data_IF_595891076847
#
_entry.id   IF_595891076847
#
_cell.length_a   1.000
_cell.length_b   1.000
_cell.length_c   1.000
_cell.angle_alpha   90.00
_cell.angle_beta   90.00
_cell.angle_gamma   90.00
#
_symmetry.space_group_name_H-M   'P 1'
#
loop_
_entity.id
_entity.type
_entity.pdbx_description
1 polymer ?
#
# COMPACT_ATOMS: atom_id res chain seq x y z
N UNK A 1 16.42 -93.42 11.25
CA UNK A 1 16.49 -93.16 12.75
C UNK A 1 17.65 -92.13 12.51
N UNK A 2 16.58 -90.88 13.53
CA UNK A 2 15.46 -90.64 14.55
C UNK A 2 15.49 -88.38 14.65
N UNK A 3 14.39 -88.41 13.85
CA UNK A 3 14.01 -87.03 14.85
C UNK A 3 14.45 -85.91 14.27
N UNK A 4 13.81 -84.79 14.23
CA UNK A 4 13.70 -83.48 14.11
C UNK A 4 14.07 -82.57 15.91
N UNK A 5 14.70 -81.53 15.47
CA UNK A 5 14.99 -80.63 16.56
C UNK A 5 14.33 -79.09 16.03
N UNK A 6 13.17 -78.60 16.04
CA UNK A 6 12.28 -77.10 15.72
C UNK A 6 13.42 -75.96 16.62
N UNK A 7 14.07 -75.29 15.70
CA UNK A 7 14.43 -73.86 16.43
C UNK A 7 13.50 -72.68 16.00
N UNK A 8 13.22 -71.99 17.06
CA UNK A 8 12.25 -71.03 16.63
C UNK A 8 13.29 -69.80 16.83
N UNK A 9 13.02 -69.31 15.43
CA UNK A 9 13.76 -67.57 15.11
C UNK A 9 12.99 -66.79 15.47
N UNK A 10 13.00 -66.16 16.50
CA UNK A 10 12.91 -64.67 16.98
C UNK A 10 13.47 -63.47 16.32
N UNK A 11 12.50 -63.01 15.19
CA UNK A 11 13.08 -62.08 14.71
C UNK A 11 12.78 -60.69 15.38
N UNK A 12 13.62 -59.97 15.95
CA UNK A 12 12.95 -58.62 16.57
C UNK A 12 13.12 -57.68 15.12
N UNK A 13 12.40 -57.42 14.73
CA UNK A 13 12.04 -56.31 14.01
C UNK A 13 12.44 -54.91 15.05
N UNK A 14 13.50 -54.00 14.97
CA UNK A 14 14.06 -52.89 15.48
C UNK A 14 12.89 -51.74 14.42
N UNK A 15 12.09 -51.15 15.00
CA UNK A 15 11.56 -50.53 13.72
C UNK A 15 12.33 -49.11 14.25
N UNK A 16 13.25 -48.66 13.34
CA UNK A 16 13.95 -47.69 13.24
C UNK A 16 12.74 -45.87 12.58
N UNK A 17 12.53 -45.31 13.38
CA UNK A 17 11.60 -44.51 13.50
C UNK A 17 13.01 -43.44 13.09
N UNK A 18 12.79 -43.17 11.58
CA UNK A 18 13.24 -41.55 11.06
C UNK A 18 12.58 -40.99 11.06
N UNK A 19 12.33 -39.63 12.14
CA UNK A 19 11.82 -38.25 12.06
C UNK A 19 11.56 -38.27 10.68
N UNK A 20 10.34 -37.76 9.91
CA UNK A 20 9.80 -37.37 8.58
C UNK A 20 10.50 -35.36 8.98
N UNK A 21 11.42 -35.67 8.76
CA UNK A 21 11.70 -33.52 9.08
C UNK A 21 10.62 -33.27 7.86
N UNK A 22 9.74 -32.28 7.64
CA UNK A 22 9.24 -31.90 7.08
C UNK A 22 9.93 -30.16 6.73
N UNK A 23 10.77 -29.89 6.38
CA UNK A 23 11.18 -28.75 6.33
C UNK A 23 10.48 -28.04 5.24
N UNK A 24 9.71 -27.52 6.34
CA UNK A 24 8.95 -26.48 5.47
C UNK A 24 9.87 -25.10 4.89
N UNK A 25 10.17 -25.58 3.61
CA UNK A 25 10.63 -24.50 2.80
C UNK A 25 10.11 -23.10 3.47
N UNK A 26 10.29 -22.22 4.53
CA UNK A 26 9.95 -21.21 3.95
C UNK A 26 10.71 -20.14 3.12
N UNK A 27 9.98 -20.35 1.68
CA UNK A 27 9.89 -19.37 0.99
C UNK A 27 10.30 -17.83 1.31
N UNK A 28 11.63 -17.45 1.13
CA UNK A 28 11.67 -15.78 2.07
C UNK A 28 10.86 -15.24 0.52
N UNK A 29 10.23 -14.40 0.61
CA UNK A 29 9.23 -13.68 0.00
C UNK A 29 10.65 -13.00 -0.75
N UNK A 30 10.38 -13.16 -2.41
CA UNK A 30 11.68 -12.03 -3.23
C UNK A 30 11.69 -10.65 -2.98
N UNK A 31 12.55 -10.21 -2.83
CA UNK A 31 12.41 -9.18 -2.45
C UNK A 31 12.02 -7.70 -3.66
N UNK A 32 10.69 -7.20 -3.42
CA UNK A 32 10.30 -6.57 -4.36
C UNK A 32 11.31 -5.99 -5.67
N UNK A 33 10.78 -5.83 -6.46
CA UNK A 33 11.82 -5.46 -7.71
C UNK A 33 11.73 -4.13 -7.57
N UNK A 34 13.16 -3.32 -8.15
CA UNK A 34 13.83 -2.00 -7.85
C UNK A 34 13.52 -1.15 -8.76
N UNK A 35 13.03 -1.49 -10.43
CA UNK A 35 11.91 -0.86 -11.02
C UNK A 35 11.53 -1.77 -12.31
N UNK A 36 10.06 -1.04 -12.36
CA UNK A 36 9.42 -1.83 -13.52
C UNK A 36 9.35 -1.06 -14.84
N UNK A 37 9.87 -1.56 -15.99
CA UNK A 37 9.05 -1.25 -17.38
C UNK A 37 8.04 -1.44 -18.19
N UNK A 38 7.99 -1.45 -19.07
CA UNK A 38 7.18 -1.60 -20.41
C UNK A 38 7.69 -2.70 -21.27
N UNK A 39 7.09 -3.84 -21.21
CA UNK A 39 7.32 -4.37 -22.60
C UNK A 39 6.12 -5.25 -23.57
N UNK A 40 5.73 -4.00 -24.69
CA UNK A 40 4.41 -4.28 -24.68
C UNK A 40 3.23 -4.36 -24.54
N UNK A 41 2.74 -5.48 -23.94
CA UNK A 41 1.46 -4.87 -22.86
C UNK A 41 1.92 -5.47 -21.56
N UNK A 42 3.35 -5.94 -21.32
CA UNK A 42 3.56 -6.34 -20.01
C UNK A 42 4.40 -5.41 -19.23
N UNK A 43 3.86 -5.46 -17.83
CA UNK A 43 5.05 -4.74 -16.98
C UNK A 43 5.99 -6.23 -16.50
N UNK A 44 7.36 -6.03 -16.88
CA UNK A 44 8.48 -6.17 -16.39
C UNK A 44 9.53 -6.02 -15.28
N UNK A 45 10.23 -6.52 -14.84
CA UNK A 45 11.29 -6.41 -13.89
C UNK A 45 12.68 -5.95 -14.71
N UNK A 46 13.33 -5.48 -14.00
CA UNK A 46 15.09 -4.92 -14.22
C UNK A 46 15.63 -6.46 -15.32
N UNK A 47 15.17 -7.75 -15.25
CA UNK A 47 16.10 -9.01 -15.50
C UNK A 47 14.77 -9.59 -16.92
N UNK A 48 13.95 -8.57 -17.08
CA UNK A 48 12.86 -8.28 -18.04
C UNK A 48 11.44 -9.95 -17.89
N UNK A 49 11.49 -10.24 -16.57
CA UNK A 49 10.72 -11.00 -16.25
C UNK A 49 9.14 -10.16 -15.73
N UNK A 50 8.07 -11.31 -16.32
CA UNK A 50 6.88 -10.47 -16.24
C UNK A 50 6.50 -10.42 -14.80
N UNK A 51 6.10 -9.04 -14.35
CA UNK A 51 5.32 -8.83 -12.99
C UNK A 51 3.57 -8.76 -13.26
N UNK A 52 3.27 -9.94 -12.51
CA UNK A 52 1.57 -9.60 -12.15
C UNK A 52 1.40 -8.74 -10.56
N UNK A 53 0.90 -7.62 -11.15
CA UNK A 53 0.30 -6.66 -9.85
C UNK A 53 -0.56 -7.52 -9.20
N UNK A 54 -0.42 -7.48 -8.05
CA UNK A 54 -1.74 -8.33 -7.58
C UNK A 54 -1.82 -7.02 -6.18
N UNK A 55 -2.71 -6.16 -6.25
CA UNK A 55 -2.84 -5.05 -5.70
C UNK A 55 -4.50 -5.07 -4.66
N UNK A 56 -3.91 -4.24 -3.48
CA UNK A 56 -5.14 -3.67 -3.13
C UNK A 56 -5.34 -1.98 -2.78
N UNK A 57 -6.59 -1.58 -2.90
CA UNK A 57 -6.50 -0.33 -2.36
C UNK A 57 -6.67 0.20 -0.76
N UNK A 58 -5.51 1.40 -0.41
CA UNK A 58 -5.69 1.85 1.00
C UNK A 58 -5.83 3.03 0.96
N UNK A 59 -6.84 3.83 1.33
CA UNK A 59 -7.59 5.24 1.34
C UNK A 59 -6.68 5.83 2.51
N UNK A 60 -6.07 6.53 2.13
CA UNK A 60 -5.18 7.98 2.93
C UNK A 60 -5.71 9.13 1.92
N UNK A 61 -6.70 9.15 1.19
CA UNK A 61 -6.87 10.72 0.66
C UNK A 61 -8.42 11.52 1.76
N UNK A 62 -9.07 10.40 2.60
CA UNK A 62 -9.90 10.86 3.30
C UNK A 62 -9.60 12.32 4.29
N UNK A 63 -10.62 12.75 4.88
CA UNK A 63 -10.68 14.01 5.20
C UNK A 63 -9.58 14.13 6.11
N UNK A 64 -8.90 13.62 7.09
CA UNK A 64 -7.95 13.31 8.31
C UNK A 64 -6.50 13.33 7.26
N UNK A 65 -6.21 12.90 6.19
CA UNK A 65 -5.27 12.31 5.25
C UNK A 65 -4.69 11.74 6.12
N UNK A 66 -5.09 10.87 6.66
CA UNK A 66 -4.15 9.11 6.86
C UNK A 66 -4.65 8.14 6.96
N UNK A 67 -3.64 7.27 6.32
CA UNK A 67 -4.43 5.90 6.33
C UNK A 67 -5.20 5.25 6.83
N UNK A 68 -6.44 4.42 6.46
CA UNK A 68 -7.21 3.94 7.23
C UNK A 68 -7.42 2.92 8.19
N UNK A 69 -7.51 2.41 9.17
CA UNK A 69 -7.40 1.63 10.00
C UNK A 69 -6.63 1.63 11.21
N UNK A 70 -5.32 2.71 10.65
CA UNK A 70 -4.71 3.11 11.98
C UNK A 70 -5.11 3.19 13.31
N UNK A 71 -6.18 3.77 13.65
CA UNK A 71 -6.83 3.67 15.03
C UNK A 71 -7.10 2.26 15.56
N UNK A 72 -7.56 1.23 14.93
CA UNK A 72 -7.58 -0.20 14.91
C UNK A 72 -6.80 -1.10 15.16
N UNK A 73 -5.29 -0.92 14.48
CA UNK A 73 -4.55 -1.92 14.02
C UNK A 73 -3.06 -1.09 14.13
N UNK A 74 -1.53 -1.36 14.39
CA UNK A 74 -0.77 -0.96 14.54
C UNK A 74 -0.46 -1.15 12.60
N UNK A 75 0.49 -0.74 12.37
CA UNK A 75 0.65 -0.14 10.48
C UNK A 75 1.42 -1.50 10.13
N UNK A 76 2.51 -1.82 11.04
CA UNK A 76 3.32 -2.88 10.61
C UNK A 76 2.12 -4.09 10.47
N UNK A 77 1.44 -4.30 11.56
CA UNK A 77 0.41 -5.30 11.04
C UNK A 77 -0.45 -5.91 10.50
N UNK A 78 -0.91 -4.10 9.79
CA UNK A 78 -1.78 -4.10 8.07
C UNK A 78 -0.97 -4.32 7.17
N UNK A 79 0.15 -3.93 7.14
CA UNK A 79 0.97 -3.82 5.95
C UNK A 79 1.67 -5.96 6.15
N UNK A 80 1.81 -5.96 7.28
CA UNK A 80 2.36 -7.51 6.83
C UNK A 80 0.72 -8.19 7.13
N UNK A 81 -0.53 -8.06 6.90
CA UNK A 81 -2.01 -8.79 6.60
C UNK A 81 -2.09 -8.56 4.91
N UNK A 82 -1.64 -7.39 4.55
CA UNK A 82 -1.53 -7.28 2.84
C UNK A 82 -0.63 -8.55 2.56
N UNK A 83 0.45 -8.54 2.95
CA UNK A 83 1.40 -9.34 1.73
C UNK A 83 0.62 -10.91 2.58
N UNK A 84 0.17 -11.37 3.64
CA UNK A 84 0.06 -12.72 4.24
C UNK A 84 -1.12 -13.24 3.57
N UNK A 85 -1.82 -11.95 2.74
CA UNK A 85 -3.16 -12.27 1.83
C UNK A 85 -2.64 -12.50 0.26
N UNK A 86 -1.30 -12.01 0.30
CA UNK A 86 -0.87 -12.42 -0.85
C UNK A 86 -0.94 -11.57 -2.10
N UNK A 87 -0.92 -10.27 -1.43
CA UNK A 87 -1.37 -9.35 -2.63
C UNK A 87 0.43 -8.72 -2.12
N UNK A 88 0.77 -8.23 -3.39
CA UNK A 88 2.17 -7.71 -3.79
C UNK A 88 2.74 -6.24 -3.79
N UNK A 89 1.08 -5.46 -4.10
CA UNK A 89 1.34 -4.18 -3.87
C UNK A 89 -0.07 -3.54 -3.26
N UNK A 90 0.09 -2.49 -2.81
CA UNK A 90 -0.78 -0.83 -2.62
C UNK A 90 -0.97 -0.09 -3.44
N UNK A 91 -2.58 -0.11 -3.79
CA UNK A 91 -2.64 1.62 -4.99
C UNK A 91 -2.99 2.24 -3.50
N UNK A 92 -2.09 3.00 -3.10
CA UNK A 92 -2.30 4.48 -2.16
C UNK A 92 -2.49 5.50 -2.57
N UNK A 93 -4.03 6.01 -1.67
CA UNK A 93 -3.86 7.17 -2.55
C UNK A 93 -3.79 8.58 -1.58
N UNK A 94 -3.80 9.31 -2.43
CA UNK A 94 -3.31 10.79 -1.87
C UNK A 94 -4.08 11.99 -2.42
N UNK A 95 -4.15 13.34 -1.73
CA UNK A 95 -5.18 14.48 -1.93
C UNK A 95 -3.63 15.22 -3.19
N UNK A 96 -4.01 16.08 -3.84
CA UNK A 96 -2.86 17.03 -4.25
C UNK A 96 -2.88 17.78 -3.05
N UNK A 97 -3.78 18.33 -2.08
CA UNK A 97 -3.23 19.35 -1.48
C UNK A 97 -2.33 18.55 -0.21
N UNK A 98 -2.44 17.74 0.16
CA UNK A 98 -1.58 16.92 1.08
C UNK A 98 0.29 17.39 0.57
N UNK A 99 0.06 17.71 -0.73
CA UNK A 99 2.06 18.17 -0.85
C UNK A 99 1.89 19.60 -1.81
N UNK A 100 0.66 20.10 -1.88
CA UNK A 100 0.55 21.80 -2.46
C UNK A 100 -0.07 22.89 -1.75
N UNK A 101 -0.78 22.21 -0.30
CA UNK A 101 -1.77 22.87 0.28
C UNK A 101 -1.23 23.76 1.83
N UNK A 102 -0.26 24.58 1.94
CA UNK A 102 0.47 24.86 3.15
C UNK A 102 -0.28 24.68 4.62
N UNK A 103 -1.99 24.85 4.33
CA UNK A 103 -2.45 24.63 5.56
C UNK A 103 -2.52 22.68 5.70
N UNK A 104 -2.09 22.10 5.19
CA UNK A 104 -2.07 20.47 5.53
C UNK A 104 -0.73 20.27 5.81
N UNK A 105 0.87 21.27 4.89
CA UNK A 105 2.07 20.66 5.06
C UNK A 105 2.02 21.53 6.81
N UNK A 106 1.42 22.25 7.42
CA UNK A 106 1.61 22.77 8.66
C UNK A 106 0.74 21.52 10.07
N UNK A 107 -0.18 20.46 9.47
CA UNK A 107 -0.55 19.65 10.01
C UNK A 107 -0.15 18.63 10.71
N UNK A 108 -0.01 18.79 12.10
CA UNK A 108 0.26 16.79 12.54
C UNK A 108 -1.08 16.03 12.47
N UNK A 109 -0.73 14.72 12.60
CA UNK A 109 -1.85 13.53 12.51
C UNK A 109 -3.07 13.74 13.93
N UNK A 110 -2.33 14.07 14.87
CA UNK A 110 -2.86 14.49 15.73
C UNK A 110 -4.27 15.75 15.97
N UNK A 111 -3.49 16.99 15.59
CA UNK A 111 -4.55 17.96 14.87
C UNK A 111 -5.43 17.82 14.17
N UNK A 112 -5.28 17.07 12.63
CA UNK A 112 -6.15 17.05 11.82
C UNK A 112 -7.18 16.18 12.41
N UNK A 113 -7.04 14.90 13.31
CA UNK A 113 -8.24 14.64 13.81
C UNK A 113 -8.80 15.09 15.05
N UNK A 114 -7.80 16.04 15.62
CA UNK A 114 -9.10 16.97 16.58
C UNK A 114 -9.79 17.77 15.94
N UNK A 115 -9.58 18.66 14.71
CA UNK A 115 -10.14 19.31 14.18
C UNK A 115 -11.36 19.08 13.48
N UNK A 116 -11.61 17.23 13.36
CA UNK A 116 -12.73 16.66 12.90
C UNK A 116 -13.06 15.74 14.01
N UNK A 117 -12.87 16.71 15.54
CA UNK A 117 -13.16 15.73 16.44
C UNK A 117 -13.94 14.25 16.83
N UNK A 118 -12.29 13.80 15.79
CA UNK A 118 -12.36 12.41 16.17
C UNK A 118 -11.35 11.72 16.92
N UNK A 119 -12.12 11.88 18.46
CA UNK A 119 -11.53 11.35 19.34
C UNK A 119 -10.83 10.47 19.39
N UNK A 120 -12.12 9.06 19.67
CA UNK A 120 -11.74 7.96 19.28
C UNK A 120 -10.85 7.40 18.39
N UNK A 121 -10.78 7.68 17.56
CA UNK A 121 -9.78 7.83 16.42
C UNK A 121 -8.50 7.95 16.86
N UNK A 122 -7.89 9.43 17.50
CA UNK A 122 -6.91 9.82 17.90
C UNK A 122 -6.55 9.07 18.93
N UNK A 123 -7.42 8.37 20.12
CA UNK A 123 -7.04 7.42 21.34
C UNK A 123 -6.17 6.32 20.50
N UNK A 124 -7.25 5.64 19.37
CA UNK A 124 -6.78 4.52 19.00
C UNK A 124 -5.94 4.32 18.10
N UNK A 125 -5.43 5.33 17.21
CA UNK A 125 -3.37 6.15 16.55
C UNK A 125 -2.34 5.93 18.08
N UNK A 126 -2.87 6.83 19.09
CA UNK A 126 -2.21 6.89 20.47
C UNK A 126 -1.61 5.50 20.81
N UNK A 127 -2.91 4.71 20.58
CA UNK A 127 -2.37 3.22 21.38
C UNK A 127 -2.13 2.36 21.07
N UNK A 128 -2.14 1.94 19.07
CA UNK A 128 -1.75 1.07 18.23
C UNK A 128 -0.65 1.49 17.33
N UNK A 129 0.13 2.94 16.95
CA UNK A 129 0.99 3.07 16.48
C UNK A 129 1.30 4.53 17.38
N UNK A 130 2.01 4.06 18.68
CA UNK A 130 2.78 5.23 19.18
C UNK A 130 3.41 6.10 18.43
N UNK A 131 4.01 7.50 18.47
CA UNK A 131 4.67 8.82 17.59
C UNK A 131 3.62 8.69 16.05
N UNK A 132 2.76 7.85 15.54
CA UNK A 132 2.26 8.91 14.45
C UNK A 132 1.20 9.41 14.84
N UNK A 133 0.61 10.03 16.05
CA UNK A 133 0.27 10.90 15.99
C UNK A 133 0.92 12.57 15.86
N UNK A 134 1.57 12.47 16.03
CA UNK A 134 3.30 13.53 15.92
C UNK A 134 3.99 13.58 15.04
N UNK A 135 3.70 12.80 14.22
CA UNK A 135 4.22 13.05 12.61
C UNK A 135 3.24 14.07 12.02
N UNK A 136 3.95 15.10 10.80
CA UNK A 136 3.18 15.46 9.97
C UNK A 136 2.09 14.65 9.12
N UNK A 137 1.22 15.22 8.36
CA UNK A 137 0.21 14.47 7.77
C UNK A 137 1.25 13.75 6.50
N UNK A 138 2.23 14.17 6.08
CA UNK A 138 2.82 14.32 4.96
C UNK A 138 3.86 12.83 5.44
N UNK A 139 4.54 12.83 6.87
CA UNK A 139 5.53 12.21 7.29
C UNK A 139 4.78 10.97 7.57
N UNK A 140 3.65 11.02 7.88
CA UNK A 140 2.45 9.91 8.26
C UNK A 140 2.27 9.17 7.12
N UNK A 141 2.23 9.80 5.55
CA UNK A 141 1.88 8.80 4.36
C UNK A 141 3.06 8.36 4.07
N UNK A 142 3.97 8.75 4.71
CA UNK A 142 5.58 8.39 4.42
C UNK A 142 6.00 7.12 5.14
N UNK A 143 5.60 7.19 6.49
CA UNK A 143 5.72 6.11 7.27
C UNK A 143 4.90 4.73 6.84
N UNK A 144 3.46 5.26 6.26
CA UNK A 144 2.90 4.28 5.69
C UNK A 144 3.27 3.02 4.55
N UNK A 145 4.05 3.74 3.41
CA UNK A 145 4.84 4.20 2.33
C UNK A 145 5.88 2.85 2.45
N UNK A 146 7.02 2.85 4.08
CA UNK A 146 7.52 2.73 4.27
C UNK A 146 7.37 1.09 5.12
N UNK A 147 6.70 0.89 5.99
CA UNK A 147 5.69 -0.04 6.55
C UNK A 147 5.62 -1.15 5.42
N UNK A 148 4.79 -0.87 4.16
CA UNK A 148 4.79 -1.58 3.06
C UNK A 148 5.55 -2.33 2.52
N UNK A 149 6.85 -1.29 2.11
CA UNK A 149 8.52 -1.27 1.80
C UNK A 149 8.79 -2.53 2.70
N UNK A 150 9.08 -2.54 3.65
CA UNK A 150 9.26 -2.89 4.73
C UNK A 150 8.92 -4.61 4.82
N UNK A 151 7.43 -4.52 4.82
CA UNK A 151 6.66 -5.89 4.02
C UNK A 151 6.98 -6.76 3.02
N UNK A 152 8.05 -5.99 2.01
CA UNK A 152 7.82 -6.03 0.39
C UNK A 152 6.40 -6.24 -0.49
N UNK A 153 6.00 -5.30 -0.19
CA UNK A 153 5.07 -4.72 -0.54
C UNK A 153 5.18 -3.53 -1.99
N UNK A 154 5.11 -3.45 -2.68
CA UNK A 154 5.34 -2.02 -3.64
C UNK A 154 4.17 -1.60 -3.55
N UNK A 155 3.91 -0.08 -3.71
CA UNK A 155 3.63 1.17 -3.79
C UNK A 155 2.74 1.48 -5.22
N UNK A 156 1.91 1.78 -5.44
CA UNK A 156 1.53 2.90 -6.32
C UNK A 156 0.76 4.12 -5.93
N UNK A 157 1.20 4.85 -5.90
CA UNK A 157 0.70 6.44 -5.52
C UNK A 157 -0.40 6.81 -6.49
N UNK A 158 -1.37 7.28 -5.76
CA UNK A 158 -2.79 7.43 -6.29
C UNK A 158 -3.05 8.99 -6.29
N UNK A 159 -2.83 9.65 -7.00
CA UNK A 159 -3.80 10.91 -6.82
C UNK A 159 -4.86 10.99 -6.96
N UNK A 160 -5.85 10.94 -6.02
CA UNK A 160 -7.22 10.14 -5.91
C UNK A 160 -7.91 11.42 -5.85
N UNK A 161 -8.12 12.64 -5.32
CA UNK A 161 -8.83 13.67 -5.10
C UNK A 161 -7.66 15.57 -4.86
N UNK A 162 -8.17 16.49 -5.68
CA UNK A 162 -7.65 17.36 -4.76
C UNK A 162 -7.74 18.07 -3.43
N UNK A 163 -8.51 18.24 -3.05
CA UNK A 163 -8.83 18.51 -1.71
C UNK A 163 -9.27 17.19 -1.17
N UNK A 164 -9.15 16.98 0.36
CA UNK A 164 -9.26 16.06 0.78
C UNK A 164 -10.56 15.70 1.72
N UNK A 165 -11.19 14.39 0.97
CA UNK A 165 -12.47 14.05 1.25
C UNK A 165 -12.80 12.73 0.15
N UNK A 166 -14.39 12.25 0.74
CA UNK A 166 -15.40 11.73 -0.17
C UNK A 166 -15.28 12.48 -1.65
N UNK A 167 -15.30 11.34 -2.57
CA UNK A 167 -15.80 11.39 -3.83
C UNK A 167 -16.15 10.02 -4.53
N UNK A 168 -17.17 10.21 -5.56
CA UNK A 168 -17.04 10.95 -6.91
C UNK A 168 -17.93 10.93 -7.56
N UNK A 169 -18.64 11.89 -7.31
CA UNK A 169 -20.09 12.40 -7.38
C UNK A 169 -19.39 13.42 -9.08
N UNK A 170 -20.71 13.43 -10.29
CA UNK A 170 -20.02 13.70 -10.96
C UNK A 170 -20.13 15.37 -10.95
N UNK A 171 -20.69 16.24 -9.99
CA UNK A 171 -20.81 17.29 -9.51
C UNK A 171 -19.36 17.67 -8.47
N UNK A 172 -19.01 16.81 -7.40
CA UNK A 172 -17.81 16.89 -6.57
C UNK A 172 -16.85 17.74 -6.67
N UNK A 173 -16.79 18.76 -7.73
CA UNK A 173 -15.87 19.57 -8.10
C UNK A 173 -14.44 19.59 -7.92
N UNK A 174 -14.23 17.95 -8.61
CA UNK A 174 -12.90 17.53 -8.41
C UNK A 174 -12.83 16.28 -9.70
N UNK A 175 -13.78 16.33 -10.60
CA UNK A 175 -13.82 15.78 -11.70
C UNK A 175 -13.11 15.71 -13.19
N UNK A 176 -12.66 16.79 -13.51
CA UNK A 176 -12.33 17.20 -14.82
C UNK A 176 -11.35 18.56 -14.38
N UNK A 177 -10.46 18.96 -15.05
CA UNK A 177 -9.38 19.92 -15.99
C UNK A 177 -10.00 21.40 -15.38
N UNK A 178 -9.55 22.14 -14.19
CA UNK A 178 -10.51 23.71 -14.06
C UNK A 178 -11.77 23.51 -13.41
N UNK A 179 -12.47 22.32 -12.71
CA UNK A 179 -13.01 21.92 -11.67
C UNK A 179 -12.77 23.17 -10.19
N UNK A 180 -13.63 23.35 -9.58
CA UNK A 180 -13.25 24.00 -8.20
C UNK A 180 -12.23 23.75 -7.51
N UNK A 181 -11.94 22.41 -7.07
CA UNK A 181 -10.49 21.57 -6.38
C UNK A 181 -9.90 21.22 -7.66
N UNK A 182 -9.62 21.57 -8.76
CA UNK A 182 -8.88 20.50 -10.00
C UNK A 182 -8.39 21.47 -10.43
N UNK A 183 -7.13 22.61 -10.38
CA UNK A 183 -6.24 23.04 -10.92
C UNK A 183 -5.10 22.30 -12.04
N UNK A 184 -5.06 22.52 -12.90
CA UNK A 184 -4.38 21.16 -13.74
C UNK A 184 -2.89 22.18 -13.35
N UNK A 185 -2.33 23.16 -12.65
CA UNK A 185 -1.31 23.43 -12.77
C UNK A 185 -0.41 22.97 -11.06
N UNK A 186 -1.83 23.11 -10.10
CA UNK A 186 -1.32 22.40 -9.03
C UNK A 186 -1.47 20.92 -9.05
N UNK A 187 -2.04 20.39 -9.41
CA UNK A 187 -2.05 19.12 -10.00
C UNK A 187 -1.00 18.76 -10.71
N UNK A 188 -0.24 19.49 -11.67
CA UNK A 188 1.29 19.20 -12.31
C UNK A 188 2.46 19.16 -10.82
N UNK A 189 1.85 20.67 -10.44
CA UNK A 189 3.14 20.67 -9.02
C UNK A 189 3.36 19.55 -7.84
N UNK A 190 1.76 19.20 -7.21
CA UNK A 190 1.69 18.22 -6.76
C UNK A 190 2.36 16.52 -7.03
N UNK A 191 2.26 16.47 -8.75
CA UNK A 191 2.69 15.34 -8.90
C UNK A 191 4.12 15.44 -8.89
N UNK A 192 4.89 16.39 -9.15
CA UNK A 192 6.28 16.84 -9.18
C UNK A 192 6.72 16.61 -7.58
N UNK A 193 6.24 17.19 -6.90
CA UNK A 193 6.52 16.90 -5.51
C UNK A 193 6.34 15.44 -4.89
N UNK A 194 5.29 14.92 -5.34
CA UNK A 194 5.07 13.79 -4.46
C UNK A 194 6.32 12.50 -5.45
N UNK A 195 6.25 12.93 -6.63
CA UNK A 195 7.71 11.93 -7.30
C UNK A 195 8.99 12.45 -6.92
N UNK A 196 9.40 13.22 -6.46
CA UNK A 196 10.69 13.66 -6.06
C UNK A 196 10.59 13.44 -4.34
N UNK A 197 9.38 13.63 -3.70
CA UNK A 197 9.66 13.22 -2.48
C UNK A 197 10.26 11.34 -2.21
N UNK A 198 9.34 10.63 -3.18
CA UNK A 198 9.49 9.46 -3.56
C UNK A 198 10.54 8.61 -4.30
N UNK A 199 11.23 9.80 -4.81
CA UNK A 199 12.31 9.33 -5.80
C UNK A 199 13.21 8.32 -5.31
N UNK A 200 13.82 8.18 -4.42
CA UNK A 200 14.63 6.90 -3.93
C UNK A 200 14.33 6.19 -2.93
N UNK A 201 12.65 5.95 -2.90
CA UNK A 201 11.95 4.68 -2.15
C UNK A 201 11.77 3.86 -2.90
N UNK A 202 12.08 3.05 -2.97
CA UNK A 202 12.23 1.54 -3.88
C UNK A 202 11.41 0.43 -4.33
N UNK A 203 10.31 0.78 -2.86
CA UNK A 203 9.19 0.05 -3.08
C UNK A 203 7.95 0.81 -3.48
N UNK A 204 8.16 2.52 -3.86
CA UNK A 204 7.41 2.82 -4.82
C UNK A 204 7.71 2.53 -6.52
N UNK A 205 6.41 1.95 -7.09
CA UNK A 205 6.86 1.67 -8.68
C UNK A 205 6.10 2.38 -9.43
N UNK A 206 5.36 3.19 -9.05
CA UNK A 206 4.42 4.18 -10.01
C UNK A 206 3.42 5.16 -9.04
N UNK A 207 3.18 5.44 -10.09
CA UNK A 207 1.62 6.91 -9.88
C UNK A 207 0.66 6.58 -11.00
N UNK A 208 -0.26 6.86 -10.23
CA UNK A 208 -1.44 7.20 -11.06
C UNK A 208 -2.28 8.07 -10.93
N UNK A 209 -2.06 8.93 -12.15
CA UNK A 209 -1.87 10.19 -11.92
C UNK A 209 -3.27 11.37 -11.81
N UNK A 210 -4.29 10.76 -11.90
CA UNK A 210 -5.58 11.03 -11.37
C UNK A 210 -6.95 10.41 -11.12
N UNK A 211 -7.66 9.86 -10.59
CA UNK A 211 -8.85 8.93 -10.69
C UNK A 211 -9.45 9.41 -10.90
N UNK A 212 -10.33 8.45 -11.57
CA UNK A 212 -11.77 8.81 -12.58
C UNK A 212 -12.29 10.27 -13.02
N UNK A 213 -11.66 10.42 -13.95
CA UNK A 213 -11.73 11.83 -14.37
C UNK A 213 -13.30 11.70 -15.18
N UNK A 214 -14.12 12.27 -14.75
CA UNK A 214 -15.44 12.31 -14.97
C UNK A 214 -16.50 13.31 -14.74
N UNK A 215 -17.74 13.95 -15.15
CA UNK A 215 -18.38 14.87 -15.04
C UNK A 215 -18.93 15.33 -16.13
N UNK A 216 -19.29 16.84 -16.26
CA UNK A 216 -20.14 17.06 -17.63
C UNK A 216 -19.14 17.66 -18.56
N UNK A 217 -17.42 18.11 -18.01
CA UNK A 217 -16.55 18.79 -19.04
C UNK A 217 -16.12 17.39 -19.20
N UNK A 218 -15.74 16.54 -19.03
CA UNK A 218 -15.54 15.08 -19.55
C UNK A 218 -16.17 14.80 -21.31
N UNK A 219 -16.07 16.09 -21.92
CA UNK A 219 -16.54 16.22 -23.30
C UNK A 219 -14.94 16.53 -24.32
N UNK A 220 -15.25 16.11 -25.61
CA UNK A 220 -13.99 16.53 -26.65
C UNK A 220 -13.79 17.90 -26.70
N UNK A 221 -14.82 18.95 -26.41
CA UNK A 221 -14.21 20.43 -26.49
C UNK A 221 -13.11 20.60 -25.25
N UNK A 222 -13.77 19.97 -24.31
CA UNK A 222 -12.56 20.76 -23.03
C UNK A 222 -11.48 20.04 -22.89
N UNK A 223 -11.51 18.74 -23.71
CA UNK A 223 -9.91 17.67 -23.50
C UNK A 223 -9.07 18.35 -24.12
N UNK A 224 -9.40 19.04 -25.30
CA UNK A 224 -7.97 19.68 -25.65
C UNK A 224 -7.72 21.09 -25.85
N UNK A 225 -8.46 21.75 -24.25
CA UNK A 225 -7.96 22.86 -24.15
C UNK A 225 -7.17 23.11 -22.84
#
# INVERSE_FOLDING_TARGET
MTRLLVAACLAAVLAVAWPCRCHAVVQRAAAPPRSLSTSSRWIVDERGRRVKLACVNWPSHLEPVLAEGLGHRPLGAIAAGVAAMGFNCVRLTWPTFLATDASYASLTVAESLRRLNLTDALAGVGANNPGVADLSLVDAFGAVVGALGASGVMVILDNHVSRSGWCCRANDGNGFFGDADFDPEVWIDGLAKMAAMFAGVGNVVGMSLRNELRGPRQNADDWYR
#
